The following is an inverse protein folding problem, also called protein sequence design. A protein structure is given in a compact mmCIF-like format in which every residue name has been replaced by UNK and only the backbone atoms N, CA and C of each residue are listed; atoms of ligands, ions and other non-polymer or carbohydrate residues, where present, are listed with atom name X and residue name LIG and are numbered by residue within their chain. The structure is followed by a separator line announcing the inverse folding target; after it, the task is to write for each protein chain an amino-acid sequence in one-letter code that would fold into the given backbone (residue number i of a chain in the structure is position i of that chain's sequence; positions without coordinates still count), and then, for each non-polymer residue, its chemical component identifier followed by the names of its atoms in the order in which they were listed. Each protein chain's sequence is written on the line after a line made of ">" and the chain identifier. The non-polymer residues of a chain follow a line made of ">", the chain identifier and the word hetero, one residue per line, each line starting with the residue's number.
data_IF_898448827325
#
_entry.id   IF_898448827325
#
_cell.length_a   1.000
_cell.length_b   1.000
_cell.length_c   1.000
_cell.angle_alpha   90.00
_cell.angle_beta   90.00
_cell.angle_gamma   90.00
#
_symmetry.space_group_name_H-M   'P 1'
#
loop_
_entity.id
_entity.type
_entity.pdbx_description
1 polymer ?
#
# COMPACT_ATOMS: atom_id res chain seq x y z
N UNK A 1 59.13 17.68 -17.05
CA UNK A 1 57.49 18.06 -16.46
C UNK A 1 57.66 17.92 -15.11
N UNK A 2 57.64 19.24 -14.23
CA UNK A 2 57.04 19.62 -12.78
C UNK A 2 55.50 19.24 -12.10
N UNK A 3 55.60 19.24 -10.86
CA UNK A 3 53.81 18.77 -10.59
C UNK A 3 52.98 20.08 -10.90
N UNK A 4 53.57 21.41 -11.33
CA UNK A 4 52.48 22.59 -11.60
C UNK A 4 52.31 21.80 -13.58
N UNK A 5 53.51 22.09 -14.01
CA UNK A 5 53.37 21.63 -15.45
C UNK A 5 52.54 20.04 -15.95
N UNK A 6 52.55 19.12 -14.88
CA UNK A 6 51.77 18.02 -15.00
C UNK A 6 50.44 18.19 -14.60
N UNK A 7 49.83 19.36 -13.87
CA UNK A 7 48.21 19.62 -12.97
C UNK A 7 47.49 20.18 -14.13
N UNK A 8 48.23 21.28 -15.12
CA UNK A 8 48.31 21.65 -16.23
C UNK A 8 47.95 20.91 -17.38
N UNK A 9 48.63 20.25 -17.54
CA UNK A 9 48.01 18.91 -19.12
C UNK A 9 47.16 18.20 -18.21
N UNK A 10 47.27 17.67 -17.22
CA UNK A 10 45.65 17.06 -16.88
C UNK A 10 44.61 18.00 -16.64
N UNK A 11 44.51 18.72 -16.48
CA UNK A 11 43.15 19.71 -16.40
C UNK A 11 42.98 20.13 -17.94
N UNK A 12 44.15 20.25 -18.79
CA UNK A 12 43.75 20.44 -20.23
C UNK A 12 43.14 18.75 -21.25
N UNK A 13 43.77 17.46 -20.26
CA UNK A 13 43.36 16.32 -20.87
C UNK A 13 42.10 15.77 -20.37
N UNK A 14 41.37 15.71 -21.53
CA UNK A 14 39.94 15.37 -21.44
C UNK A 14 39.65 14.12 -21.38
N UNK A 15 40.77 13.06 -22.02
CA UNK A 15 40.76 11.71 -22.09
C UNK A 15 41.52 10.45 -21.52
N UNK A 16 42.30 11.16 -20.53
CA UNK A 16 43.04 10.10 -19.89
C UNK A 16 42.13 9.54 -18.66
N UNK A 17 42.64 8.54 -18.67
CA UNK A 17 41.73 7.59 -17.75
C UNK A 17 42.05 7.44 -16.76
N UNK A 18 41.55 7.05 -14.92
CA UNK A 18 41.79 6.98 -14.32
C UNK A 18 42.84 6.79 -13.75
N UNK A 19 43.10 5.28 -13.59
CA UNK A 19 44.59 4.23 -13.46
C UNK A 19 45.32 5.09 -13.89
N UNK A 20 45.96 5.29 -15.20
CA UNK A 20 46.72 6.05 -15.27
C UNK A 20 47.10 7.86 -14.83
N UNK A 21 45.80 8.66 -14.39
CA UNK A 21 45.70 9.73 -13.74
C UNK A 21 46.35 9.43 -12.35
N UNK A 22 46.63 8.34 -11.55
CA UNK A 22 46.63 8.24 -10.26
C UNK A 22 48.39 8.07 -10.25
N UNK A 23 48.60 7.29 -10.89
CA UNK A 23 50.45 6.64 -11.67
C UNK A 23 50.67 8.04 -12.04
N UNK A 24 50.31 8.65 -12.51
CA UNK A 24 51.06 9.76 -12.72
C UNK A 24 51.28 11.15 -11.58
N UNK A 25 50.40 11.22 -10.69
CA UNK A 25 50.08 12.17 -9.62
C UNK A 25 51.05 10.81 -8.90
N UNK A 26 51.46 9.90 -8.75
CA UNK A 26 52.67 9.37 -7.75
C UNK A 26 53.78 9.20 -7.90
N UNK A 27 54.04 9.23 -9.71
CA UNK A 27 55.21 9.46 -10.11
C UNK A 27 55.60 10.79 -9.99
N UNK A 28 54.96 12.12 -10.05
CA UNK A 28 55.13 13.07 -9.82
C UNK A 28 55.55 14.13 -8.09
N UNK A 29 54.67 12.74 -7.70
CA UNK A 29 54.57 13.02 -5.98
C UNK A 29 53.60 14.01 -5.66
N UNK A 30 52.63 14.10 -6.38
CA UNK A 30 51.37 15.17 -6.30
C UNK A 30 50.84 14.83 -4.77
N UNK A 31 50.38 15.43 -4.19
CA UNK A 31 49.74 15.16 -2.78
C UNK A 31 47.88 15.60 -2.92
N UNK A 32 47.50 15.34 -2.36
CA UNK A 32 45.90 16.03 -2.09
C UNK A 32 45.64 17.76 -1.83
N UNK A 33 46.99 18.13 -1.16
CA UNK A 33 47.37 19.62 -0.74
C UNK A 33 47.52 20.23 -2.20
N UNK A 34 48.47 19.62 -3.06
CA UNK A 34 48.86 20.51 -3.80
C UNK A 34 47.55 20.18 -5.05
N UNK A 35 47.09 19.33 -5.21
CA UNK A 35 45.46 19.21 -6.02
C UNK A 35 44.48 20.27 -5.44
N UNK A 36 44.29 20.39 -3.71
CA UNK A 36 43.49 21.42 -3.31
C UNK A 36 44.00 23.09 -3.77
N UNK A 37 45.03 22.88 -3.06
CA UNK A 37 45.89 24.17 -3.73
C UNK A 37 45.89 24.55 -5.72
N UNK A 38 45.62 23.70 -6.37
CA UNK A 38 45.73 24.06 -7.59
C UNK A 38 44.45 23.85 -8.29
N UNK A 39 43.61 23.17 -8.26
CA UNK A 39 41.99 23.13 -8.16
C UNK A 39 41.09 23.94 -7.67
N UNK A 40 41.34 24.11 -6.49
CA UNK A 40 40.56 24.82 -5.32
C UNK A 40 39.94 23.87 -4.40
N UNK A 41 39.37 24.37 -3.57
CA UNK A 41 38.26 22.94 -1.85
C UNK A 41 37.56 22.38 -2.97
N UNK A 42 37.08 22.91 -4.12
CA UNK A 42 36.02 21.89 -4.52
C UNK A 42 36.74 21.11 -5.58
N UNK A 43 37.71 20.30 -5.78
CA UNK A 43 38.44 19.42 -5.95
C UNK A 43 37.76 18.09 -5.96
N UNK A 44 36.99 17.21 -6.79
CA UNK A 44 36.17 16.30 -6.57
C UNK A 44 37.07 14.94 -6.41
N UNK A 45 38.45 14.57 -6.31
CA UNK A 45 38.77 13.57 -5.48
C UNK A 45 38.69 13.96 -4.15
N UNK A 46 38.24 14.54 -3.06
CA UNK A 46 38.17 14.54 -1.54
C UNK A 46 37.15 13.14 -1.50
N UNK A 47 37.48 11.99 -0.88
CA UNK A 47 36.30 11.53 -0.51
C UNK A 47 35.22 11.73 0.85
N UNK A 48 34.49 11.96 0.39
CA UNK A 48 33.26 12.80 0.86
C UNK A 48 32.86 11.65 2.37
N UNK A 49 33.61 11.66 3.47
CA UNK A 49 33.22 11.19 4.56
C UNK A 49 32.94 12.28 5.39
N UNK A 50 31.48 12.05 4.94
CA UNK A 50 30.25 12.34 5.87
C UNK A 50 28.85 12.98 5.15
N UNK A 51 27.83 12.07 5.78
CA UNK A 51 26.25 11.87 5.06
C UNK A 51 25.93 13.36 4.91
N UNK A 52 25.52 13.63 3.40
CA UNK A 52 24.73 14.81 2.90
C UNK A 52 23.64 14.57 4.14
N UNK A 53 23.63 15.22 5.38
CA UNK A 53 22.09 15.47 6.02
C UNK A 53 21.60 16.50 4.92
N UNK A 54 20.72 16.22 3.80
CA UNK A 54 19.70 16.40 3.61
C UNK A 54 18.88 16.87 4.54
N UNK A 55 18.45 17.98 4.81
CA UNK A 55 17.40 18.00 5.71
C UNK A 55 16.22 17.18 4.95
N UNK A 56 15.99 15.94 5.28
CA UNK A 56 14.79 15.16 5.25
C UNK A 56 14.03 16.02 5.44
N UNK A 57 12.90 16.89 4.84
CA UNK A 57 11.91 17.28 4.96
C UNK A 57 11.09 15.97 5.94
N UNK A 58 10.75 16.47 6.87
CA UNK A 58 10.36 14.66 7.47
C UNK A 58 9.24 14.40 6.88
N UNK A 59 8.94 13.64 5.99
CA UNK A 59 7.71 13.46 5.23
C UNK A 59 6.98 13.37 5.78
N UNK A 60 5.88 14.83 6.00
CA UNK A 60 4.53 14.22 6.56
C UNK A 60 4.05 12.95 6.39
N UNK A 61 4.30 12.11 7.86
CA UNK A 61 3.37 10.86 7.57
C UNK A 61 2.06 10.93 6.80
N UNK A 62 1.78 9.86 5.99
CA UNK A 62 0.33 10.58 5.06
C UNK A 62 -0.76 9.72 6.31
N UNK A 63 -0.37 8.75 6.87
CA UNK A 63 -1.69 8.28 8.30
C UNK A 63 -1.14 8.32 9.02
N UNK A 64 -2.01 9.40 10.13
CA UNK A 64 -2.07 9.27 11.49
C UNK A 64 -1.93 7.72 11.84
N UNK A 65 -1.56 8.29 13.53
CA UNK A 65 -1.38 6.31 14.22
C UNK A 65 -2.64 6.26 14.76
N UNK A 66 -3.98 7.14 15.06
CA UNK A 66 -4.85 6.93 15.03
C UNK A 66 -5.80 6.33 13.74
N UNK A 67 -5.42 6.77 12.65
CA UNK A 67 -5.99 6.15 11.13
C UNK A 67 -5.31 4.74 11.31
N UNK A 68 -4.16 4.30 11.64
CA UNK A 68 -3.47 3.02 11.61
C UNK A 68 -3.87 2.25 12.84
N UNK A 69 -4.24 2.61 13.72
CA UNK A 69 -4.81 2.20 14.44
C UNK A 69 -6.34 1.67 14.12
N UNK A 70 -7.43 2.51 13.85
CA UNK A 70 -8.86 2.13 13.61
C UNK A 70 -8.58 1.27 12.08
N UNK A 71 -7.49 1.39 10.91
CA UNK A 71 -7.23 0.35 10.49
C UNK A 71 -7.15 -1.52 10.76
N UNK A 72 -6.13 -0.69 11.58
CA UNK A 72 -5.56 -2.20 12.33
C UNK A 72 -6.58 -2.85 12.91
N UNK A 73 -7.45 -2.61 13.49
CA UNK A 73 -8.31 -3.00 14.31
C UNK A 73 -10.08 -3.71 13.08
N UNK A 74 -10.16 -3.08 12.18
CA UNK A 74 -10.47 -3.52 11.24
C UNK A 74 -9.90 -4.81 10.59
N UNK A 75 -8.19 -4.67 10.00
CA UNK A 75 -8.43 -5.87 9.95
C UNK A 75 -8.24 -6.75 10.74
N UNK A 76 -7.93 -6.95 12.21
CA UNK A 76 -8.17 -7.83 13.32
C UNK A 76 -9.51 -8.11 13.09
N UNK A 77 -10.76 -7.59 12.77
CA UNK A 77 -12.52 -7.97 13.06
C UNK A 77 -12.13 -8.73 11.54
N UNK A 78 -11.30 -9.29 10.63
CA UNK A 78 -11.81 -9.89 9.31
C UNK A 78 -10.58 -11.26 9.39
N UNK A 79 -9.74 -10.57 9.73
CA UNK A 79 -8.64 -11.72 9.89
C UNK A 79 -7.95 -12.01 10.80
N UNK A 80 -6.77 -13.32 10.87
CA UNK A 80 -6.46 -13.83 11.72
C UNK A 80 -4.91 -14.06 11.26
N UNK A 81 -3.85 -14.16 12.37
CA UNK A 81 -2.30 -14.59 11.57
C UNK A 81 -1.75 -15.81 12.20
N UNK A 82 -3.00 -17.14 12.11
CA UNK A 82 -2.46 -18.18 12.15
C UNK A 82 -2.07 -18.91 11.30
N UNK A 83 -1.92 -18.29 10.01
CA UNK A 83 -1.39 -19.44 8.80
C UNK A 83 -0.80 -18.27 8.07
N UNK A 84 0.59 -18.64 7.29
CA UNK A 84 0.82 -18.25 5.81
C UNK A 84 0.36 -17.92 4.99
N UNK A 85 -0.72 -16.62 4.88
CA UNK A 85 -1.56 -16.24 3.87
C UNK A 85 -1.15 -14.77 4.00
N UNK A 86 -2.06 -14.57 2.65
CA UNK A 86 -1.78 -12.68 2.44
C UNK A 86 -3.04 -12.35 1.82
N UNK A 87 -2.74 -10.75 2.29
CA UNK A 87 -3.92 -9.74 1.58
C UNK A 87 -3.57 -9.20 0.63
N UNK A 88 -3.81 -8.54 -0.11
CA UNK A 88 -3.61 -7.56 -1.55
C UNK A 88 -4.29 -6.19 -1.08
N UNK A 89 -3.12 -5.25 -0.91
CA UNK A 89 -3.66 -4.05 -1.20
C UNK A 89 -3.63 -3.39 -2.33
N UNK A 90 -4.80 -2.11 -3.22
CA UNK A 90 -4.59 -1.78 -4.02
C UNK A 90 -4.35 -0.35 -3.52
N UNK A 91 -3.34 0.11 -5.06
CA UNK A 91 -2.99 1.48 -4.94
C UNK A 91 -3.69 2.44 -5.93
N UNK A 92 -4.65 3.08 -5.18
CA UNK A 92 -5.57 3.45 -6.72
C UNK A 92 -4.95 4.37 -7.50
N UNK A 93 -3.66 4.95 -7.10
CA UNK A 93 -2.85 6.35 -7.86
C UNK A 93 -2.26 5.17 -9.23
N UNK A 94 -1.39 4.16 -8.77
CA UNK A 94 -0.86 3.31 -9.93
C UNK A 94 -1.92 2.33 -10.27
N UNK A 95 -3.23 1.90 -9.68
CA UNK A 95 -3.87 0.78 -10.37
C UNK A 95 -3.32 -0.59 -9.61
N UNK A 96 -2.06 -0.34 -8.98
CA UNK A 96 -1.91 -2.18 -8.87
C UNK A 96 -1.93 -2.43 -7.30
N UNK A 97 -1.94 -3.55 -7.39
CA UNK A 97 -1.77 -4.15 -6.50
C UNK A 97 -1.07 -5.15 -5.31
N UNK A 98 -0.84 -4.60 -4.40
CA UNK A 98 0.60 -4.96 -3.37
C UNK A 98 0.12 -6.25 -2.85
N UNK A 99 0.98 -7.31 -2.76
CA UNK A 99 0.33 -8.40 -1.63
C UNK A 99 1.65 -8.18 -0.26
N UNK A 100 0.93 -8.07 0.90
CA UNK A 100 1.77 -8.24 2.05
C UNK A 100 0.75 -9.62 2.83
N UNK A 101 1.96 -10.26 3.82
CA UNK A 101 1.72 -11.47 4.40
C UNK A 101 0.70 -10.68 5.88
N UNK A 102 -0.60 -11.38 6.23
CA UNK A 102 -1.51 -11.36 7.17
C UNK A 102 -1.53 -10.15 8.31
N UNK A 103 0.10 -11.41 8.65
CA UNK A 103 0.93 -10.97 9.86
C UNK A 103 1.72 -9.98 10.08
N UNK A 104 2.29 -9.29 9.02
CA UNK A 104 2.64 -8.07 8.81
C UNK A 104 1.54 -6.75 8.76
N UNK A 105 -0.03 -7.13 8.48
CA UNK A 105 -0.89 -5.84 8.79
C UNK A 105 -1.56 -6.11 9.88
N UNK A 106 -1.69 -7.14 10.66
CA UNK A 106 -2.04 -7.21 11.82
C UNK A 106 -0.29 -6.53 13.12
N UNK A 107 -0.11 -6.39 12.71
CA UNK A 107 1.03 -5.53 13.25
C UNK A 107 1.04 -4.10 13.09
N UNK A 108 1.29 -3.83 14.29
CA UNK A 108 0.66 -2.29 14.41
C UNK A 108 1.80 -1.24 13.61
N UNK A 109 3.20 -1.76 14.27
CA UNK A 109 3.98 -0.73 13.64
C UNK A 109 4.59 -1.19 11.95
N UNK A 110 4.37 -2.80 11.56
CA UNK A 110 4.60 -2.79 10.70
C UNK A 110 3.45 -2.01 9.24
N UNK A 111 2.26 -2.19 9.96
CA UNK A 111 1.16 -1.96 8.91
C UNK A 111 1.01 -0.14 9.15
N UNK A 112 1.95 0.39 9.66
CA UNK A 112 2.17 1.61 10.12
C UNK A 112 3.16 1.93 8.41
N UNK A 113 4.25 1.28 8.72
CA UNK A 113 5.45 1.31 7.64
C UNK A 113 5.17 1.35 6.02
N UNK A 114 4.04 0.20 6.15
CA UNK A 114 3.12 0.13 4.66
C UNK A 114 3.01 0.82 4.33
N UNK A 115 1.58 1.33 5.13
CA UNK A 115 0.67 2.41 5.15
C UNK A 115 1.41 4.10 4.53
N UNK A 116 2.39 3.99 5.04
CA UNK A 116 3.43 5.36 5.30
C UNK A 116 3.99 5.48 4.23
N UNK A 117 4.66 4.11 3.40
CA UNK A 117 5.58 4.06 2.24
C UNK A 117 5.38 4.96 1.18
N UNK A 118 5.97 4.84 -0.17
CA UNK A 118 6.17 5.91 -0.81
C UNK A 118 5.13 5.10 -1.82
N UNK A 119 4.72 3.97 -1.65
CA UNK A 119 3.36 3.17 -2.65
C UNK A 119 2.27 4.22 -2.40
N UNK A 120 1.59 4.03 -0.91
CA UNK A 120 0.29 4.81 -0.75
C UNK A 120 0.42 6.04 -0.96
N UNK A 121 -0.72 6.97 -1.91
CA UNK A 121 -0.19 8.13 -1.72
C UNK A 121 -1.21 8.68 -0.82
N UNK A 122 -2.14 8.32 -0.60
CA UNK A 122 -3.52 9.28 -0.28
C UNK A 122 -4.20 8.40 0.89
N UNK A 123 -4.70 8.69 1.86
CA UNK A 123 -5.62 7.93 2.90
C UNK A 123 -7.00 7.50 2.04
N UNK A 124 -7.10 8.32 1.40
CA UNK A 124 -8.52 8.20 1.14
C UNK A 124 -8.94 6.66 0.00
N UNK A 125 -7.63 6.15 -0.29
CA UNK A 125 -7.45 5.17 -1.43
C UNK A 125 -6.96 3.56 -0.99
N UNK A 126 -7.30 3.49 0.18
CA UNK A 126 -7.02 2.22 0.68
C UNK A 126 -7.89 1.26 0.41
N UNK A 127 -7.94 0.26 -0.81
CA UNK A 127 -8.78 -0.80 -1.40
C UNK A 127 -8.12 -1.88 -0.86
N UNK A 128 -8.45 -2.88 -0.55
CA UNK A 128 -8.10 -4.18 -0.04
C UNK A 128 -8.73 -5.55 -0.22
N UNK A 129 -8.09 -6.68 -0.47
CA UNK A 129 -9.13 -7.83 -0.70
C UNK A 129 -9.48 -8.47 0.36
N UNK A 130 -11.01 -8.82 0.70
CA UNK A 130 -11.15 -9.30 2.11
C UNK A 130 -11.27 -10.79 2.33
N UNK A 131 -10.31 -11.47 1.40
CA UNK A 131 -10.07 -12.85 1.47
C UNK A 131 -8.57 -13.25 1.26
N UNK A 132 -7.73 -14.23 1.51
CA UNK A 132 -6.41 -14.50 2.00
C UNK A 132 -6.23 -15.59 0.91
N UNK A 133 -5.10 -15.43 0.14
CA UNK A 133 -4.57 -16.25 -0.76
C UNK A 133 -3.30 -17.11 -0.40
N UNK A 134 -2.59 -18.29 -0.79
CA UNK A 134 -1.89 -19.09 -0.54
C UNK A 134 -0.37 -18.41 -1.05
N UNK A 135 -0.48 -17.15 -1.93
CA UNK A 135 0.66 -17.05 -2.84
C UNK A 135 1.16 -15.55 -3.39
N UNK A 136 1.63 -15.27 -3.00
CA UNK A 136 2.60 -13.49 -3.28
C UNK A 136 1.84 -13.12 -4.56
N UNK A 137 2.51 -14.30 -5.63
CA UNK A 137 2.07 -13.44 -7.15
C UNK A 137 1.31 -14.33 -7.76
N UNK A 138 0.36 -15.30 -7.89
CA UNK A 138 -1.02 -15.44 -8.68
C UNK A 138 -1.99 -15.38 -7.60
N UNK A 139 -2.57 -14.29 -7.51
CA UNK A 139 -3.96 -13.86 -7.07
C UNK A 139 -5.03 -14.33 -7.64
N UNK A 140 -5.33 -14.89 -8.52
CA UNK A 140 -6.69 -15.20 -9.16
C UNK A 140 -7.69 -15.99 -7.86
N UNK A 141 -8.74 -15.31 -8.70
CA UNK A 141 -9.85 -16.48 -7.26
C UNK A 141 -10.03 -17.55 -7.39
N UNK A 142 -9.05 -18.37 -8.30
CA UNK A 142 -9.11 -20.01 -8.08
C UNK A 142 -7.97 -20.09 -7.04
N UNK A 143 -7.27 -18.97 -6.49
CA UNK A 143 -6.16 -19.02 -5.38
C UNK A 143 -6.32 -18.42 -4.20
N UNK A 144 -7.65 -18.01 -4.02
CA UNK A 144 -8.25 -18.12 -2.73
C UNK A 144 -7.79 -18.51 -1.63
N UNK A 145 -7.38 -18.70 -0.08
CA UNK A 145 -6.87 -19.80 0.30
C UNK A 145 -7.85 -19.68 1.79
N UNK A 146 -8.49 -18.43 2.21
CA UNK A 146 -9.38 -18.44 3.16
C UNK A 146 -10.67 -17.17 2.81
N UNK A 147 -12.28 -17.80 2.96
CA UNK A 147 -12.62 -16.86 2.77
C UNK A 147 -13.20 -16.47 3.80
N UNK A 148 -12.65 -14.93 4.37
CA UNK A 148 -12.80 -14.45 5.78
C UNK A 148 -14.18 -13.18 5.59
N UNK A 149 -14.55 -13.08 4.33
CA UNK A 149 -15.62 -12.05 4.49
C UNK A 149 -15.83 -12.12 3.26
N UNK A 150 -17.33 -11.56 2.92
CA UNK A 150 -17.60 -11.25 1.62
C UNK A 150 -18.63 -9.79 1.59
N UNK A 151 -18.83 -9.14 0.73
CA UNK A 151 -19.44 -7.81 0.53
C UNK A 151 -20.09 -7.62 -0.32
N UNK A 152 -21.24 -6.60 0.07
CA UNK A 152 -22.45 -6.39 -0.55
C UNK A 152 -22.20 -4.68 -0.87
N UNK A 153 -22.22 -4.40 -2.45
CA UNK A 153 -21.97 -2.73 -2.61
C UNK A 153 -23.41 -2.08 -2.40
N UNK A 154 -23.69 -1.04 -2.04
CA UNK A 154 -25.06 -0.59 -1.63
C UNK A 154 -25.18 0.85 -2.48
N UNK A 155 -24.41 0.51 -4.01
CA UNK A 155 -24.86 1.96 -4.99
C UNK A 155 -26.17 3.15 -4.59
N UNK A 156 -26.86 3.40 -3.75
CA UNK A 156 -28.01 4.06 -3.05
C UNK A 156 -28.34 5.05 -4.02
N UNK A 157 -26.94 6.16 -4.75
CA UNK A 157 -27.27 6.83 -5.39
C UNK A 157 -27.58 6.81 -6.85
N UNK A 158 -27.81 5.65 -7.74
CA UNK A 158 -28.32 5.12 -8.55
C UNK A 158 -29.81 5.02 -8.68
N UNK A 159 -30.63 5.37 -7.08
CA UNK A 159 -31.60 4.67 -6.80
C UNK A 159 -32.31 6.09 -6.83
N UNK A 160 -33.17 6.71 -7.65
CA UNK A 160 -33.83 7.65 -7.52
C UNK A 160 -34.78 8.78 -6.11
N UNK A 161 -34.97 7.63 -5.46
CA UNK A 161 -35.62 7.98 -4.18
C UNK A 161 -34.46 8.32 -3.29
N UNK A 162 -33.83 8.21 -3.39
CA UNK A 162 -32.34 7.77 -2.16
C UNK A 162 -31.44 9.20 -2.97
N UNK A 163 -31.28 9.49 -3.69
CA UNK A 163 -30.80 10.45 -4.34
C UNK A 163 -29.66 11.61 -3.54
N UNK A 164 -30.78 12.19 -2.65
CA UNK A 164 -30.65 12.97 -1.93
C UNK A 164 -30.19 12.54 -0.31
N UNK A 165 -30.38 11.77 -0.14
CA UNK A 165 -30.32 10.96 1.15
C UNK A 165 -28.62 10.99 1.31
N UNK A 166 -28.02 10.45 2.62
CA UNK A 166 -26.85 10.80 2.91
C UNK A 166 -26.66 9.06 3.23
N UNK A 167 -25.49 8.47 2.98
CA UNK A 167 -24.90 6.98 3.60
C UNK A 167 -25.34 6.80 4.82
N UNK A 168 -25.51 7.40 6.10
CA UNK A 168 -25.78 6.94 6.94
C UNK A 168 -27.11 6.76 7.20
N UNK A 169 -28.68 7.77 6.39
CA UNK A 169 -29.27 7.88 6.36
C UNK A 169 -30.32 6.86 5.51
N UNK A 170 -29.38 6.02 4.44
CA UNK A 170 -29.72 4.72 3.85
C UNK A 170 -29.69 3.33 4.80
N UNK A 171 -28.45 3.28 5.71
CA UNK A 171 -28.31 2.85 6.75
C UNK A 171 -29.21 2.70 7.81
N UNK A 172 -29.52 3.90 8.03
CA UNK A 172 -30.70 3.96 9.33
C UNK A 172 -32.19 3.07 9.01
N UNK A 173 -32.33 3.27 7.40
CA UNK A 173 -33.56 3.00 6.66
C UNK A 173 -33.38 1.18 7.02
N UNK A 174 -32.20 0.59 6.15
CA UNK A 174 -31.81 -0.68 6.24
C UNK A 174 -31.94 -1.32 7.56
N UNK A 175 -31.11 -0.32 8.39
CA UNK A 175 -31.90 -1.08 9.48
C UNK A 175 -33.16 -1.69 10.39
N UNK A 176 -34.00 -0.26 10.04
CA UNK A 176 -35.50 -0.56 10.24
C UNK A 176 -36.11 -1.21 9.35
N UNK A 177 -35.87 -2.09 8.80
CA UNK A 177 -36.99 -2.42 7.71
C UNK A 177 -35.97 -3.83 7.46
N UNK A 178 -34.77 -3.84 7.14
CA UNK A 178 -33.91 -4.87 6.32
C UNK A 178 -33.75 -5.89 7.42
N UNK A 179 -32.24 -5.46 8.08
CA UNK A 179 -31.40 -6.00 9.53
C UNK A 179 -32.14 -6.76 10.49
N UNK A 180 -31.71 -7.94 10.11
CA UNK A 180 -32.56 -9.10 11.14
C UNK A 180 -33.81 -9.87 11.20
N UNK A 181 -33.94 -8.72 10.17
CA UNK A 181 -35.56 -9.51 9.69
C UNK A 181 -35.50 -9.89 8.17
N UNK A 182 -34.88 -9.50 7.19
CA UNK A 182 -34.87 -10.20 5.71
C UNK A 182 -33.57 -10.69 5.30
N UNK A 183 -32.84 -10.28 6.06
CA UNK A 183 -31.28 -10.34 6.10
C UNK A 183 -30.14 -9.89 7.41
N UNK A 184 -29.31 -11.02 8.11
CA UNK A 184 -28.41 -10.57 8.55
C UNK A 184 -27.88 -9.41 8.76
N UNK A 185 -27.79 -9.00 9.88
CA UNK A 185 -27.29 -7.68 9.90
C UNK A 185 -25.45 -7.98 9.55
N UNK A 186 -25.32 -6.84 8.64
CA UNK A 186 -23.71 -6.88 8.53
C UNK A 186 -22.57 -6.34 9.80
N UNK A 187 -21.31 -7.00 10.13
CA UNK A 187 -20.44 -6.96 10.98
C UNK A 187 -20.08 -5.58 10.79
N UNK A 188 -19.38 -5.01 9.75
CA UNK A 188 -19.08 -3.97 9.14
C UNK A 188 -19.61 -3.50 8.31
N UNK A 189 -19.95 -2.12 8.45
CA UNK A 189 -20.52 -0.84 7.43
C UNK A 189 -18.91 0.37 6.84
N UNK A 190 -18.86 -0.09 6.12
CA UNK A 190 -18.14 1.40 5.16
C UNK A 190 -18.84 2.20 4.52
N UNK A 191 -18.34 3.71 5.17
CA UNK A 191 -19.20 4.74 4.68
C UNK A 191 -18.37 5.23 3.14
N UNK A 192 -18.30 5.34 2.21
CA UNK A 192 -17.49 6.46 1.23
C UNK A 192 -18.84 7.42 0.35
N UNK A 193 -18.45 7.24 -1.11
CA UNK A 193 -19.29 7.68 -2.02
C UNK A 193 -20.78 6.58 -2.24
N UNK A 194 -20.36 5.25 -1.83
CA UNK A 194 -21.63 4.29 -1.52
C UNK A 194 -21.43 3.93 -0.19
N UNK A 195 -22.52 2.92 0.16
CA UNK A 195 -22.27 1.79 1.26
C UNK A 195 -21.22 0.78 0.87
N UNK A 196 -20.88 0.10 1.82
CA UNK A 196 -20.40 -1.34 1.17
C UNK A 196 -20.67 -2.34 3.12
N UNK A 197 -21.36 -2.98 2.35
CA UNK A 197 -21.78 -4.04 4.15
C UNK A 197 -20.63 -5.25 4.08
N UNK A 198 -19.83 -5.12 4.69
CA UNK A 198 -19.27 -6.52 5.35
C UNK A 198 -19.76 -7.14 6.08
N UNK A 199 -19.69 -9.09 5.82
CA UNK A 199 -19.85 -9.51 6.60
C UNK A 199 -19.00 -10.65 6.61
N UNK A 200 -18.01 -10.10 7.32
CA UNK A 200 -17.49 -11.27 8.37
C UNK A 200 -18.08 -13.22 8.97
N UNK A 201 -16.98 -14.00 8.36
CA UNK A 201 -17.38 -15.33 8.44
C UNK A 201 -16.59 -15.70 9.46
N UNK A 202 -16.22 -17.03 9.84
CA UNK A 202 -15.32 -17.87 10.84
C UNK A 202 -14.78 -18.11 9.69
N UNK A 203 -13.32 -18.32 9.75
CA UNK A 203 -12.44 -18.80 9.24
C UNK A 203 -12.85 -19.90 8.18
N UNK A 204 -12.59 -19.79 7.21
CA UNK A 204 -13.03 -20.73 6.52
C UNK A 204 -12.24 -21.50 4.80
N UNK A 205 -11.56 -22.44 4.80
CA UNK A 205 -11.11 -22.64 3.99
C UNK A 205 -11.48 -23.32 2.61
N UNK A 206 -10.94 -22.09 1.39
CA UNK A 206 -11.84 -22.00 -0.02
C UNK A 206 -11.81 -23.37 -0.15
N UNK A 207 -13.09 -23.85 -0.94
CA UNK A 207 -13.06 -24.73 -1.80
C UNK A 207 -14.36 -24.58 -2.79
N UNK A 208 -14.43 -25.14 -3.73
CA UNK A 208 -15.47 -25.24 -4.77
C UNK A 208 -16.77 -25.05 -4.19
N UNK A 209 -17.14 -26.04 -3.55
CA UNK A 209 -18.29 -25.52 -2.64
C UNK A 209 -18.41 -24.52 -1.81
N UNK A 210 -17.69 -24.43 -0.97
CA UNK A 210 -17.84 -23.09 -0.23
C UNK A 210 -17.30 -21.67 -1.41
N UNK A 211 -16.83 -21.84 -2.13
CA UNK A 211 -16.88 -20.45 -2.92
C UNK A 211 -18.34 -20.52 -3.27
N UNK A 212 -18.89 -21.91 -4.28
CA UNK A 212 -20.09 -21.37 -4.65
C UNK A 212 -21.24 -21.37 -3.60
N UNK A 213 -21.23 -21.70 -2.55
CA UNK A 213 -22.18 -21.27 -1.03
C UNK A 213 -22.05 -20.27 -0.92
N UNK A 214 -20.78 -19.02 -0.65
CA UNK A 214 -20.58 -17.85 -0.40
C UNK A 214 -21.03 -16.98 -1.60
N UNK A 215 -21.01 -17.10 -2.86
CA UNK A 215 -21.73 -16.63 -4.09
C UNK A 215 -23.27 -16.91 -3.75
N UNK A 216 -23.27 -17.40 -3.47
CA UNK A 216 -25.19 -17.92 -3.30
C UNK A 216 -26.12 -17.35 -2.64
N UNK A 217 -24.89 -17.15 -1.31
CA UNK A 217 -25.58 -16.02 -0.22
C UNK A 217 -25.26 -14.24 -0.41
N UNK A 218 -24.19 -14.06 -1.02
CA UNK A 218 -23.65 -12.82 -1.42
C UNK A 218 -24.88 -12.47 -2.25
N UNK A 219 -25.37 -13.26 -3.57
CA UNK A 219 -26.14 -12.78 -4.31
C UNK A 219 -27.66 -12.84 -4.34
N UNK A 220 -28.33 -13.87 -2.81
CA UNK A 220 -29.20 -13.68 -2.06
C UNK A 220 -29.57 -12.17 -1.15
N UNK A 221 -28.53 -11.71 -0.67
CA UNK A 221 -28.25 -11.04 0.16
C UNK A 221 -28.71 -9.52 -1.19
N UNK A 222 -27.75 -9.95 -1.81
CA UNK A 222 -27.67 -8.38 -2.98
C UNK A 222 -29.09 -8.34 -3.81
N UNK A 223 -29.69 -9.23 -3.78
CA UNK A 223 -31.20 -9.56 -4.12
C UNK A 223 -32.23 -9.04 -3.43
N UNK A 224 -32.01 -9.58 -2.24
CA UNK A 224 -33.57 -8.56 -0.94
C UNK A 224 -32.78 -7.27 -1.11
N UNK A 225 -31.75 -7.01 -1.34
CA UNK A 225 -31.19 -5.35 -1.41
C UNK A 225 -31.17 -4.63 -2.18
N UNK A 226 -31.93 -5.09 -3.64
CA UNK A 226 -31.48 -4.57 -5.03
C UNK A 226 -32.30 -2.88 -4.98
N UNK A 227 -33.46 -3.19 -3.96
CA UNK A 227 -34.24 -2.19 -4.04
C UNK A 227 -33.36 -0.60 -3.70
N UNK A 228 -32.81 -0.86 -2.90
CA UNK A 228 -31.42 -0.18 -2.06
C UNK A 228 -30.10 0.40 -3.46
N UNK A 229 -30.24 -0.26 -4.30
CA UNK A 229 -28.78 -0.22 -5.43
C UNK A 229 -27.74 -1.33 -4.99
N UNK A 230 -28.45 -2.26 -4.09
CA UNK A 230 -27.17 -3.31 -3.97
C UNK A 230 -26.90 -4.32 -4.92
N UNK A 231 -25.76 -4.64 -5.01
CA UNK A 231 -25.00 -6.02 -6.23
C UNK A 231 -24.08 -6.75 -5.43
N UNK A 232 -24.52 -7.97 -5.29
CA UNK A 232 -23.24 -8.81 -4.21
C UNK A 232 -21.98 -8.61 -4.84
N UNK A 233 -20.85 -8.52 -4.34
CA UNK A 233 -19.95 -9.12 -4.93
C UNK A 233 -18.89 -10.16 -3.89
N UNK A 234 -18.93 -11.24 -4.15
CA UNK A 234 -18.31 -12.82 -3.49
C UNK A 234 -16.72 -12.69 -3.52
#
# INVERSE_FOLDING_TARGET
>A
MNKLEYLDFELSCSIMNAAAKQENREKYGITAEDLIKFYGEDYPGKKKTSSIKVKSKKKKNKFKDIEVQEQLNLFKSIFDDEDEAFIRILCKETDEFYAYPVKALLNKDKLFNILNSHRFATINDLMYTLNTYNNMRNMSYNNIFTINSFAIDVDFKDVKRFEKHTPKQIVNIMEKIEFDKTVPRPNIIEYGNNIRLIYVLDKIYATKNVNTLVRRICSYIGQRLVDYGAKGQP
#
